data_IF_570005667498
#
_entry.id   IF_570005667498
#
_cell.length_a   1.000
_cell.length_b   1.000
_cell.length_c   1.000
_cell.angle_alpha   90.00
_cell.angle_beta   90.00
_cell.angle_gamma   90.00
#
_symmetry.space_group_name_H-M   'P 1'
#
loop_
_entity.id
_entity.type
_entity.pdbx_description
1 polymer ?
#
# COMPACT_ATOMS: atom_id res chain seq x y z
N UNK A 1 12.19 -6.19 -8.26
CA UNK A 1 11.87 -5.08 -7.81
C UNK A 1 11.06 -5.52 -6.16
N UNK A 2 11.61 -4.90 -5.18
CA UNK A 2 10.29 -5.52 -3.98
C UNK A 2 10.06 -3.60 -3.85
N UNK A 3 8.76 -4.19 -3.41
CA UNK A 3 7.87 -3.05 -2.76
C UNK A 3 7.31 -3.27 -1.51
N UNK A 4 8.04 -2.68 -0.48
CA UNK A 4 7.58 -2.36 0.57
C UNK A 4 6.20 -2.44 1.44
N UNK A 5 5.79 -3.37 2.03
CA UNK A 5 4.14 -2.94 2.38
C UNK A 5 4.31 -3.69 3.95
N UNK A 6 2.51 -2.92 4.58
CA UNK A 6 2.35 -3.44 5.75
C UNK A 6 1.05 -4.19 5.68
N UNK A 7 1.04 -5.29 6.62
CA UNK A 7 -0.16 -6.15 6.87
C UNK A 7 -0.48 -6.49 7.85
N UNK A 8 -1.58 -6.93 7.96
CA UNK A 8 -2.21 -7.31 9.40
C UNK A 8 -3.15 -8.52 9.33
N UNK A 9 -3.94 -9.34 9.95
CA UNK A 9 -4.87 -10.04 9.76
C UNK A 9 -5.95 -9.39 10.89
N UNK A 10 -7.41 -9.20 9.93
CA UNK A 10 -8.63 -8.84 11.39
C UNK A 10 -9.27 -10.25 11.90
N UNK A 11 -10.11 -9.51 13.18
CA UNK A 11 -11.12 -10.51 13.17
C UNK A 11 -11.66 -11.52 12.59
N UNK A 12 -12.08 -10.79 11.50
CA UNK A 12 -13.09 -11.31 10.31
C UNK A 12 -12.42 -12.52 9.49
N UNK A 13 -11.02 -12.36 9.67
CA UNK A 13 -10.18 -13.40 8.83
C UNK A 13 -9.86 -12.59 7.87
N UNK A 14 -9.89 -11.75 7.66
CA UNK A 14 -9.44 -10.76 6.04
C UNK A 14 -7.90 -10.22 6.05
N UNK A 15 -7.08 -10.35 5.32
CA UNK A 15 -6.24 -9.63 5.35
C UNK A 15 -6.38 -7.95 4.64
N UNK A 16 -5.64 -7.11 5.78
CA UNK A 16 -5.87 -5.92 5.30
C UNK A 16 -4.07 -5.31 4.89
N UNK A 17 -3.86 -4.08 4.51
CA UNK A 17 -2.45 -3.85 4.56
C UNK A 17 -2.80 -2.73 3.02
N UNK A 18 -1.08 -1.85 3.49
CA UNK A 18 -1.61 -1.09 2.62
C UNK A 18 0.48 -0.64 1.97
N UNK A 19 0.79 0.15 0.81
CA UNK A 19 1.71 0.00 0.21
C UNK A 19 2.80 1.22 1.46
N UNK A 20 4.28 1.09 1.76
CA UNK A 20 4.83 1.57 3.36
C UNK A 20 4.86 3.32 1.86
N UNK A 21 5.16 3.78 0.72
CA UNK A 21 4.87 4.75 0.45
C UNK A 21 3.94 5.55 0.03
N UNK A 22 2.34 4.88 0.57
CA UNK A 22 1.17 5.13 0.39
C UNK A 22 0.49 5.06 1.65
N UNK A 23 0.70 4.93 2.99
CA UNK A 23 0.14 4.36 4.19
C UNK A 23 -0.96 4.62 4.64
N UNK A 24 -1.74 5.81 4.03
CA UNK A 24 -3.33 5.93 4.42
C UNK A 24 -4.23 5.00 3.20
N UNK A 25 -3.51 4.30 2.54
CA UNK A 25 -4.48 3.61 1.18
C UNK A 25 -4.40 2.30 1.53
N UNK A 26 -4.81 1.78 2.30
CA UNK A 26 -4.92 0.19 2.26
C UNK A 26 -6.23 -0.51 1.44
N UNK A 27 -6.07 -1.55 1.20
CA UNK A 27 -6.88 -2.52 0.73
C UNK A 27 -6.58 -4.29 1.36
N UNK A 28 -7.72 -4.39 1.16
CA UNK A 28 -8.06 -6.04 1.65
C UNK A 28 -8.21 -7.00 1.00
N UNK A 29 -8.05 -8.73 1.10
CA UNK A 29 -7.92 -9.90 0.50
C UNK A 29 -8.37 -10.85 1.50
N UNK A 30 -9.36 -11.78 1.05
CA UNK A 30 -9.33 -13.28 1.62
C UNK A 30 -7.91 -14.03 2.30
N UNK A 31 -6.95 -14.10 1.16
CA UNK A 31 -5.71 -14.31 1.83
C UNK A 31 -4.81 -13.02 1.60
N UNK A 32 -3.48 -13.72 1.50
CA UNK A 32 -2.65 -12.54 1.43
C UNK A 32 -1.91 -12.60 -0.37
N UNK A 33 -2.45 -13.27 -1.10
CA UNK A 33 -2.00 -13.76 -2.77
C UNK A 33 -3.03 -12.47 -3.25
N UNK A 34 -4.40 -12.59 -2.69
CA UNK A 34 -5.54 -11.53 -3.14
C UNK A 34 -5.20 -9.93 -2.46
N UNK A 35 -4.88 -10.05 -1.47
CA UNK A 35 -4.24 -9.02 -0.82
C UNK A 35 -3.03 -8.37 -1.28
N UNK A 36 -1.82 -8.80 -2.09
CA UNK A 36 -0.56 -8.68 -2.98
C UNK A 36 -1.41 -8.14 -3.94
N UNK A 37 -1.91 -8.66 -4.71
CA UNK A 37 -2.94 -9.05 -6.44
C UNK A 37 -3.51 -7.25 -6.05
N UNK A 38 -4.21 -7.15 -5.11
CA UNK A 38 -4.71 -6.03 -4.80
C UNK A 38 -3.81 -4.36 -4.57
N UNK A 39 -2.68 -4.80 -3.83
CA UNK A 39 -1.41 -3.57 -3.73
C UNK A 39 -1.02 -3.47 -4.96
N UNK A 40 -0.90 -4.78 -5.81
CA UNK A 40 0.12 -4.40 -7.27
C UNK A 40 -1.01 -3.57 -8.33
N UNK A 41 -2.13 -3.43 -8.36
CA UNK A 41 -3.34 -2.64 -8.57
C UNK A 41 -3.24 -1.23 -7.91
N UNK A 42 -3.36 -0.91 -7.03
CA UNK A 42 -3.07 0.34 -6.27
C UNK A 42 -1.78 0.65 -6.60
N UNK A 43 -0.23 -0.04 -6.67
CA UNK A 43 0.71 0.79 -6.90
C UNK A 43 0.44 1.52 -8.46
N UNK A 44 0.19 0.60 -9.13
CA UNK A 44 0.10 0.77 -10.65
C UNK A 44 -0.65 2.30 -10.77
N UNK A 45 -1.72 2.61 -10.30
CA UNK A 45 -2.66 3.61 -10.35
C UNK A 45 -1.79 5.14 -9.33
N UNK A 46 -1.40 4.86 -8.53
CA UNK A 46 -0.84 5.87 -7.82
C UNK A 46 1.09 6.07 -8.33
N UNK A 47 1.32 5.60 -9.27
CA UNK A 47 2.79 5.74 -10.04
C UNK A 47 2.39 6.17 -11.14
N UNK A 48 1.54 6.10 -11.86
CA UNK A 48 0.82 6.31 -13.47
C UNK A 48 0.49 7.75 -13.52
N UNK A 49 0.02 8.37 -12.23
CA UNK A 49 -1.24 9.68 -12.66
C UNK A 49 -0.41 9.97 -11.63
N UNK A 50 -0.26 11.79 -11.56
CA UNK A 50 -0.05 12.48 -10.28
C UNK A 50 -1.62 12.66 -10.20
N UNK A 51 -1.94 11.85 -8.86
CA UNK A 51 -3.51 12.08 -8.42
C UNK A 51 -3.30 13.30 -6.92
N UNK A 52 -4.06 14.15 -7.15
CA UNK A 52 -3.88 15.49 -5.86
C UNK A 52 -4.51 14.66 -4.96
N UNK A 53 -3.51 15.04 -3.79
CA UNK A 53 -4.24 14.50 -2.57
C UNK A 53 -3.90 13.25 -2.07
N UNK A 54 -2.90 12.26 -2.67
CA UNK A 54 -1.99 10.96 -2.68
C UNK A 54 -0.99 11.56 -2.09
N UNK A 55 -0.62 11.09 -0.44
CA UNK A 55 0.76 11.50 0.30
C UNK A 55 1.52 10.35 0.25
N UNK A 56 3.10 11.17 -0.39
CA UNK A 56 4.01 11.09 0.15
C UNK A 56 4.86 10.74 0.94
N UNK A 57 5.76 10.06 1.11
CA UNK A 57 6.96 9.70 1.86
C UNK A 57 8.13 10.07 1.19
N UNK A 58 8.03 11.03 2.10
CA UNK A 58 10.14 11.84 1.66
C UNK A 58 11.05 11.49 2.91
N UNK A 59 12.07 12.06 2.33
CA UNK A 59 13.06 11.90 3.68
C UNK A 59 13.97 13.04 3.45
N UNK A 60 15.02 13.72 4.53
CA UNK A 60 15.51 15.27 4.60
C UNK A 60 16.49 14.58 5.15
N UNK A 61 17.55 15.43 5.19
CA UNK A 61 19.20 15.46 6.17
C UNK A 61 18.79 16.68 6.63
N UNK A 62 19.22 16.53 8.19
CA UNK A 62 19.42 17.53 8.83
C UNK A 62 21.23 17.77 8.89
N UNK A 63 21.56 19.01 8.69
CA UNK A 63 22.63 19.29 9.12
C UNK A 63 22.93 19.62 10.08
#
# INVERSE_FOLDING_TARGET
MKIPYTYWKESDGMFLGYLNEFPDHWTQGVDLEELIGNLVDLYKTFTTEEIPGIKRVAEFELA
#
